data_IF_422022018104
#
_entry.id   IF_422022018104
#
_cell.length_a   1.000
_cell.length_b   1.000
_cell.length_c   1.000
_cell.angle_alpha   90.00
_cell.angle_beta   90.00
_cell.angle_gamma   90.00
#
_symmetry.space_group_name_H-M   'P 1'
#
loop_
_entity.id
_entity.type
_entity.pdbx_description
1 polymer ?
#
# COMPACT_ATOMS: atom_id res chain seq x y z
N UNK A 1 -6.17 -10.96 8.18
CA UNK A 1 -5.59 -10.33 6.85
C UNK A 1 -4.46 -9.61 7.22
N UNK A 2 -5.35 -8.34 7.05
CA UNK A 2 -4.62 -6.77 6.78
C UNK A 2 -3.31 -6.63 7.95
N UNK A 3 -3.91 -6.84 8.93
CA UNK A 3 -3.15 -6.54 10.21
C UNK A 3 -1.76 -6.78 10.43
N UNK A 4 -1.83 -8.75 10.21
CA UNK A 4 -0.94 -9.57 10.07
C UNK A 4 -0.20 -9.09 9.10
N UNK A 5 -0.72 -8.76 7.95
CA UNK A 5 0.37 -8.19 6.74
C UNK A 5 0.87 -6.86 6.98
N UNK A 6 0.80 -6.00 7.44
CA UNK A 6 0.84 -4.60 7.75
C UNK A 6 2.41 -5.05 9.07
N UNK A 7 2.24 -6.14 9.99
CA UNK A 7 3.57 -6.54 10.80
C UNK A 7 3.96 -7.05 10.06
N UNK A 8 4.24 -7.51 9.10
CA UNK A 8 5.21 -9.07 8.18
C UNK A 8 5.74 -7.83 7.57
N UNK A 9 4.84 -7.01 6.54
CA UNK A 9 5.74 -6.21 5.73
C UNK A 9 6.41 -5.54 6.50
N UNK A 10 5.91 -4.52 7.62
CA UNK A 10 6.58 -3.55 8.47
C UNK A 10 8.17 -4.70 9.08
N UNK A 11 8.29 -5.81 9.24
CA UNK A 11 9.26 -6.37 9.72
C UNK A 11 10.32 -6.74 8.40
N UNK A 12 9.46 -7.22 7.17
CA UNK A 12 10.13 -7.36 6.21
C UNK A 12 11.17 -6.30 5.90
N UNK A 13 10.89 -5.02 5.86
CA UNK A 13 11.45 -3.92 5.42
C UNK A 13 12.53 -3.24 6.64
N UNK A 14 11.91 -3.41 7.86
CA UNK A 14 13.42 -2.64 8.96
C UNK A 14 14.14 -3.75 9.62
N UNK A 15 13.54 -4.92 9.87
CA UNK A 15 14.65 -6.51 10.45
C UNK A 15 14.87 -7.17 9.21
N UNK A 16 14.01 -6.87 7.90
CA UNK A 16 14.80 -8.30 7.27
C UNK A 16 15.63 -6.98 6.13
N UNK A 17 15.67 -5.82 5.70
CA UNK A 17 15.59 -5.26 4.92
C UNK A 17 15.16 -5.58 3.17
N UNK A 18 14.31 -6.25 2.92
CA UNK A 18 13.40 -6.88 2.27
C UNK A 18 11.91 -5.71 1.68
N UNK A 19 11.84 -5.89 0.57
CA UNK A 19 10.83 -5.15 -0.02
C UNK A 19 9.99 -6.17 -0.99
N UNK A 20 8.78 -6.65 -0.40
CA UNK A 20 8.07 -8.05 -1.36
C UNK A 20 8.06 -7.76 -2.75
N UNK A 21 7.46 -6.37 -3.18
CA UNK A 21 7.09 -6.04 -4.76
C UNK A 21 5.93 -6.93 -5.12
N UNK A 22 5.26 -7.73 -4.83
CA UNK A 22 4.62 -8.76 -5.25
C UNK A 22 3.53 -9.10 -4.56
N UNK A 23 2.79 -8.11 -3.25
CA UNK A 23 2.10 -8.58 -2.57
C UNK A 23 0.19 -8.64 -3.56
N UNK A 24 -0.23 -9.77 -3.42
CA UNK A 24 -1.36 -10.43 -4.39
C UNK A 24 -2.17 -11.64 -3.17
N UNK A 25 -3.21 -11.74 -4.45
CA UNK A 25 -3.99 -12.99 -3.41
C UNK A 25 -3.24 -14.06 -3.83
N UNK A 26 -2.74 -14.67 -4.18
CA UNK A 26 -2.29 -15.41 -4.92
C UNK A 26 -0.85 -15.72 -3.78
N UNK A 27 -0.16 -14.77 -3.51
CA UNK A 27 0.61 -14.61 -2.58
C UNK A 27 0.70 -14.54 -1.22
N UNK A 28 -0.22 -14.05 -0.38
CA UNK A 28 -0.78 -14.70 0.43
C UNK A 28 -1.70 -15.93 0.99
N UNK A 29 -1.02 -16.77 1.46
CA UNK A 29 -1.79 -17.96 2.56
C UNK A 29 -2.25 -17.80 3.84
N UNK A 30 -3.21 -18.43 3.84
CA UNK A 30 -3.51 -18.98 5.59
C UNK A 30 -3.55 -20.52 5.96
N UNK A 31 -3.35 -20.36 7.54
CA UNK A 31 -3.49 -21.50 8.31
C UNK A 31 -4.24 -21.62 9.30
N UNK A 32 -4.76 -22.62 9.98
CA UNK A 32 -5.64 -22.50 11.22
C UNK A 32 -4.67 -23.24 12.28
N UNK A 33 -4.05 -22.25 13.22
CA UNK A 33 -3.46 -22.51 14.12
C UNK A 33 -4.39 -22.55 15.88
N UNK A 34 -4.39 -23.73 15.80
CA UNK A 34 -5.78 -23.88 16.74
C UNK A 34 -7.36 -23.03 16.87
N UNK A 35 -7.32 -22.57 17.27
CA UNK A 35 -8.78 -21.44 16.91
C UNK A 35 -8.08 -19.83 15.57
N UNK A 36 -7.25 -19.96 16.04
CA UNK A 36 -7.01 -18.44 14.90
C UNK A 36 -6.47 -18.59 13.47
N UNK A 37 -6.46 -17.52 12.53
CA UNK A 37 -6.51 -17.92 11.53
C UNK A 37 -5.52 -16.85 11.19
N UNK A 38 -4.22 -17.94 10.50
CA UNK A 38 -2.94 -17.28 10.61
C UNK A 38 -2.46 -17.19 9.16
N UNK A 39 -2.07 -15.78 8.51
CA UNK A 39 -1.95 -15.18 7.08
C UNK A 39 -0.30 -15.38 6.98
N UNK A 40 0.20 -15.84 6.06
CA UNK A 40 1.34 -16.16 5.89
C UNK A 40 1.72 -15.47 4.69
N UNK A 41 2.44 -14.56 4.18
CA UNK A 41 3.09 -13.88 2.69
C UNK A 41 4.28 -14.89 1.76
N UNK A 42 4.20 -15.17 1.25
CA UNK A 42 4.98 -16.31 0.31
C UNK A 42 5.44 -15.49 -1.48
N UNK A 43 6.33 -16.02 -1.98
CA UNK A 43 6.40 -15.91 -2.82
C UNK A 43 7.50 -14.64 -3.22
N UNK A 44 9.19 -14.64 -3.03
CA UNK A 44 9.53 -13.43 -2.68
C UNK A 44 10.55 -13.58 -4.43
N UNK A 45 9.93 -14.10 -5.13
CA UNK A 45 10.46 -13.76 -6.21
C UNK A 45 10.98 -12.70 -7.30
N UNK A 46 9.90 -11.71 -6.55
CA UNK A 46 9.82 -10.40 -7.23
C UNK A 46 10.67 -9.50 -5.90
N UNK A 47 11.31 -10.11 -4.97
CA UNK A 47 11.24 -9.02 -3.76
C UNK A 47 13.29 -8.45 -4.12
N UNK A 48 12.96 -7.23 -3.45
CA UNK A 48 14.45 -6.78 -3.36
C UNK A 48 14.93 -6.46 -1.98
N UNK A 49 16.57 -6.80 -1.32
CA UNK A 49 17.23 -6.13 -0.84
C UNK A 49 17.30 -4.30 -0.65
N UNK A 50 17.15 -3.76 0.26
CA UNK A 50 17.20 -2.75 0.62
C UNK A 50 18.29 -2.05 1.60
N UNK A 51 18.85 -0.85 1.62
CA UNK A 51 19.22 0.19 2.27
C UNK A 51 18.65 0.40 3.66
N UNK A 52 19.24 0.78 4.69
CA UNK A 52 18.20 1.79 5.68
C UNK A 52 17.61 2.70 5.57
N UNK A 53 17.96 3.36 4.11
CA UNK A 53 17.40 4.73 3.58
C UNK A 53 16.34 3.60 2.38
N UNK A 54 15.51 2.44 2.24
CA UNK A 54 15.00 1.77 1.75
C UNK A 54 15.39 1.73 -0.07
N UNK A 55 16.80 2.50 0.16
CA UNK A 55 17.43 2.02 -1.80
C UNK A 55 17.61 0.54 -1.98
N UNK A 56 17.29 0.13 -3.06
CA UNK A 56 18.03 -1.26 -3.44
C UNK A 56 19.21 -1.08 -3.50
N UNK A 57 19.66 -2.43 -3.48
CA UNK A 57 21.21 -2.71 -2.98
C UNK A 57 21.81 -3.11 -4.16
N UNK A 58 21.09 -3.98 -5.31
CA UNK A 58 21.29 -4.42 -6.17
C UNK A 58 21.16 -3.75 -7.50
N UNK A 59 21.88 -3.16 -8.36
CA UNK A 59 21.83 -2.75 -9.97
C UNK A 59 20.50 -3.49 -10.50
N UNK A 60 20.47 -4.72 -9.91
CA UNK A 60 18.83 -5.33 -11.23
C UNK A 60 17.81 -5.01 -10.82
N UNK A 61 17.92 -4.73 -9.37
CA UNK A 61 16.66 -4.17 -8.94
C UNK A 61 16.20 -2.86 -8.85
N UNK A 62 17.12 -2.27 -9.58
CA UNK A 62 16.81 -0.80 -10.37
C UNK A 62 16.35 -1.03 -11.61
N UNK A 63 16.37 -1.69 -12.19
CA UNK A 63 16.21 -2.26 -13.35
C UNK A 63 14.32 -1.77 -13.48
N UNK A 64 13.90 -1.20 -14.63
CA UNK A 64 12.75 -0.61 -15.25
C UNK A 64 11.77 -2.12 -15.53
N UNK A 65 12.35 -3.66 -15.05
CA UNK A 65 11.11 -4.93 -14.84
C UNK A 65 10.43 -4.71 -14.50
N UNK A 66 8.83 -4.79 -14.97
CA UNK A 66 7.75 -5.08 -14.95
C UNK A 66 7.51 -6.37 -13.74
N UNK A 67 7.33 -6.02 -12.21
CA UNK A 67 7.59 -6.64 -11.05
C UNK A 67 6.26 -6.85 -10.46
N UNK A 68 5.25 -7.57 -10.46
CA UNK A 68 4.26 -7.79 -9.51
C UNK A 68 2.92 -7.75 -10.03
N UNK A 69 1.96 -7.76 -9.59
CA UNK A 69 0.84 -8.26 -10.39
C UNK A 69 -0.06 -6.81 -10.53
N UNK A 70 -0.50 -6.76 -12.02
CA UNK A 70 -1.05 -5.46 -11.65
C UNK A 70 -2.27 -5.06 -11.38
N UNK A 71 -3.02 -5.85 -10.63
CA UNK A 71 -4.45 -5.76 -10.60
C UNK A 71 -4.39 -5.17 -9.13
N UNK A 72 -2.80 -5.37 -8.23
CA UNK A 72 -2.26 -5.03 -6.78
C UNK A 72 -1.26 -3.96 -6.81
N UNK A 73 -0.60 -3.51 -8.01
CA UNK A 73 0.17 -3.10 -8.27
C UNK A 73 -0.30 -1.25 -7.71
N UNK A 74 0.99 -0.87 -7.45
CA UNK A 74 0.69 0.83 -6.56
C UNK A 74 0.67 1.71 -7.90
N UNK A 75 -0.54 2.76 -7.48
CA UNK A 75 -0.84 3.69 -8.30
C UNK A 75 0.50 4.43 -9.43
N UNK A 76 1.57 4.70 -8.69
CA UNK A 76 2.75 5.39 -8.86
C UNK A 76 3.46 4.68 -9.83
N UNK A 77 3.93 3.13 -9.83
CA UNK A 77 4.08 2.58 -10.35
C UNK A 77 3.61 2.26 -11.64
N UNK A 78 2.24 1.98 -11.36
CA UNK A 78 1.55 1.69 -12.96
C UNK A 78 1.73 3.23 -13.44
N UNK A 79 1.53 3.95 -13.08
CA UNK A 79 1.61 5.08 -13.70
C UNK A 79 3.27 5.32 -14.78
N UNK A 80 4.10 5.21 -13.68
CA UNK A 80 5.68 5.11 -14.15
C UNK A 80 5.73 4.55 -15.44
N UNK A 81 4.92 3.16 -15.54
CA UNK A 81 4.88 2.66 -16.38
C UNK A 81 4.13 2.71 -17.48
N UNK A 82 3.12 3.49 -17.20
CA UNK A 82 2.22 3.74 -18.71
C UNK A 82 3.04 5.00 -19.31
N UNK A 83 3.99 5.83 -18.41
CA UNK A 83 4.77 7.23 -19.15
C UNK A 83 6.39 6.35 -19.31
N UNK A 84 6.66 5.34 -19.37
CA UNK A 84 7.75 5.06 -19.30
C UNK A 84 8.61 5.53 -20.75
N UNK A 85 8.42 6.05 -21.64
CA UNK A 85 9.09 6.32 -22.72
C UNK A 85 8.89 8.00 -23.06
N UNK A 86 7.96 8.78 -21.96
CA UNK A 86 8.23 10.08 -21.61
C UNK A 86 9.59 10.61 -20.65
N UNK A 87 10.88 11.26 -21.03
CA UNK A 87 11.72 11.53 -20.89
C UNK A 87 11.30 12.66 -19.75
N UNK A 88 10.58 13.67 -19.44
CA UNK A 88 10.03 14.39 -18.42
C UNK A 88 9.42 13.31 -17.67
N UNK A 89 9.42 12.13 -17.17
CA UNK A 89 9.00 11.52 -16.14
C UNK A 89 10.47 10.81 -15.28
N UNK A 90 10.62 11.19 -14.26
CA UNK A 90 11.36 10.51 -13.23
C UNK A 90 10.97 9.35 -12.87
N UNK A 91 11.88 8.00 -13.10
CA UNK A 91 11.27 7.20 -12.69
C UNK A 91 10.74 6.28 -11.36
N UNK A 92 9.86 5.61 -10.87
CA UNK A 92 9.75 6.10 -9.93
C UNK A 92 10.05 4.33 -9.30
N UNK A 93 10.98 4.24 -7.80
CA UNK A 93 11.68 3.16 -6.92
C UNK A 93 10.54 2.60 -6.51
N UNK A 94 10.13 1.23 -6.19
CA UNK A 94 9.36 0.06 -5.07
C UNK A 94 9.93 0.82 -3.84
N UNK A 95 8.91 1.47 -2.65
CA UNK A 95 9.30 1.28 -1.82
C UNK A 95 7.79 1.03 -0.44
N UNK A 96 8.17 0.77 0.60
CA UNK A 96 6.98 -0.13 1.22
C UNK A 96 6.07 0.66 1.39
N UNK A 97 5.71 2.10 1.29
CA UNK A 97 4.22 2.65 0.81
C UNK A 97 3.76 1.75 -0.03
N UNK A 98 4.44 1.43 -1.18
CA UNK A 98 3.84 0.51 -2.37
C UNK A 98 3.16 -0.70 -1.87
N UNK A 99 4.13 -1.49 -1.04
CA UNK A 99 3.15 -2.82 -0.61
C UNK A 99 2.13 -2.61 0.26
N UNK A 100 1.57 -1.26 0.85
CA UNK A 100 0.88 -1.35 1.71
C UNK A 100 -0.46 -0.42 0.63
N UNK A 101 0.10 -0.18 -0.07
CA UNK A 101 -1.19 -0.01 -1.49
C UNK A 101 -1.80 -1.12 -2.10
N UNK A 102 -0.26 -1.94 -2.51
CA UNK A 102 -1.01 -3.00 -3.17
C UNK A 102 -1.78 -3.79 -1.92
N UNK A 103 -1.75 -3.96 -0.38
CA UNK A 103 -2.23 -4.19 0.39
C UNK A 103 -4.03 -4.08 0.39
N UNK A 104 -4.10 -2.37 0.16
CA UNK A 104 -4.93 -1.78 -0.28
C UNK A 104 -6.22 -2.13 -1.08
N UNK A 105 -5.81 -2.78 -2.56
CA UNK A 105 -5.88 -2.79 -3.76
C UNK A 105 -6.60 -4.39 -3.56
N UNK A 106 -5.63 -5.27 -2.43
CA UNK A 106 -5.95 -6.83 -2.58
C UNK A 106 -7.24 -6.85 -1.32
N UNK A 107 -7.43 -5.50 -0.34
CA UNK A 107 -8.51 -6.04 0.93
C UNK A 107 -9.79 -5.46 -0.21
N UNK A 108 -9.97 -4.77 -1.08
CA UNK A 108 -10.92 -4.06 -2.06
C UNK A 108 -11.26 -5.31 -2.98
N UNK A 109 -10.37 -6.03 -3.52
CA UNK A 109 -10.80 -7.54 -4.28
C UNK A 109 -11.22 -8.09 -3.77
N UNK A 110 -10.54 -8.62 -2.54
CA UNK A 110 -11.31 -9.88 -1.33
C UNK A 110 -12.38 -9.74 -1.38
N UNK A 111 -12.85 -8.60 -0.62
CA UNK A 111 -14.28 -7.90 -0.30
C UNK A 111 -15.10 -7.90 -1.43
N UNK A 112 -14.50 -7.96 -2.83
CA UNK A 112 -16.26 -7.96 -3.97
C UNK A 112 -15.63 -9.58 -4.54
N UNK A 113 -14.63 -10.25 -4.69
CA UNK A 113 -13.82 -11.62 -5.37
C UNK A 113 -14.72 -12.77 -4.55
N UNK A 114 -14.37 -12.78 -3.24
CA UNK A 114 -14.26 -13.93 -2.28
C UNK A 114 -15.61 -14.24 -1.68
N UNK A 115 -16.71 -12.90 -1.44
CA UNK A 115 -17.95 -13.64 -0.89
C UNK A 115 -18.47 -14.75 -1.58
N UNK A 116 -19.41 -15.56 -1.37
CA UNK A 116 -20.33 -16.63 -1.67
C UNK A 116 -21.78 -15.63 -2.68
N UNK A 117 -22.06 -15.80 -3.68
CA UNK A 117 -23.36 -15.30 -4.36
C UNK A 117 -23.27 -15.46 -5.21
N UNK A 118 -24.43 -15.60 -6.29
CA UNK A 118 -24.66 -16.28 -7.34
C UNK A 118 -23.95 -15.54 -8.49
N UNK A 119 -23.23 -16.35 -9.64
CA UNK A 119 -22.47 -16.48 -10.56
C UNK A 119 -22.65 -15.34 -11.41
N UNK A 120 -24.05 -15.30 -11.65
CA UNK A 120 -24.61 -13.88 -12.86
C UNK A 120 -24.04 -12.62 -11.78
N UNK A 121 -24.57 -12.35 -10.39
CA UNK A 121 -24.13 -11.18 -9.44
C UNK A 121 -22.44 -10.33 -9.31
N UNK A 122 -22.03 -11.79 -9.24
CA UNK A 122 -20.40 -11.63 -9.30
C UNK A 122 -19.72 -11.41 -10.28
N UNK A 123 -20.29 -11.88 -11.55
CA UNK A 123 -19.62 -11.68 -12.58
C UNK A 123 -19.77 -9.83 -12.64
N UNK A 124 -21.29 -9.38 -12.86
CA UNK A 124 -21.72 -7.77 -12.97
C UNK A 124 -21.08 -7.09 -11.72
N UNK A 125 -20.68 -6.96 -10.54
CA UNK A 125 -19.70 -6.88 -9.72
C UNK A 125 -18.52 -6.87 -10.30
N UNK A 126 -17.81 -7.67 -10.40
CA UNK A 126 -16.73 -7.93 -10.74
C UNK A 126 -16.03 -7.26 -12.57
N UNK A 127 -16.87 -7.26 -13.24
CA UNK A 127 -17.15 -6.49 -14.12
C UNK A 127 -17.17 -4.98 -14.10
N UNK A 128 -17.98 -4.46 -13.41
CA UNK A 128 -17.92 -3.15 -12.73
C UNK A 128 -16.72 -2.67 -11.97
N UNK A 129 -16.00 -3.19 -11.02
CA UNK A 129 -14.79 -2.63 -10.00
C UNK A 129 -13.52 -3.51 -10.63
N UNK A 130 -13.57 -4.64 -10.66
CA UNK A 130 -11.95 -4.71 -10.48
C UNK A 130 -11.28 -5.74 -11.64
N UNK A 131 -12.61 -5.47 -12.96
CA UNK A 131 -12.08 -6.26 -14.44
C UNK A 131 -10.79 -4.93 -14.94
N UNK A 132 -11.65 -3.44 -14.62
CA UNK A 132 -10.66 -2.55 -15.77
C UNK A 132 -9.16 -2.73 -14.84
N UNK A 133 -9.16 -2.87 -13.92
CA UNK A 133 -7.60 -2.74 -12.66
C UNK A 133 -6.97 -3.97 -13.48
N UNK A 134 -7.78 -5.15 -13.63
CA UNK A 134 -6.52 -6.13 -13.93
C UNK A 134 -6.55 -6.44 -15.36
N UNK A 135 -7.12 -5.66 -16.52
CA UNK A 135 -7.54 -6.23 -18.16
C UNK A 135 -6.92 -4.60 -19.17
N UNK A 136 -7.22 -4.05 -18.20
CA UNK A 136 -7.20 -2.06 -18.76
C UNK A 136 -5.78 -2.43 -18.95
N UNK A 137 -5.29 -1.20 -20.23
CA UNK A 137 -4.30 -0.46 -20.86
C UNK A 137 -3.58 0.50 -19.37
N UNK A 138 -2.11 0.67 -19.69
CA UNK A 138 -1.55 0.73 -17.95
C UNK A 138 -2.57 1.84 -18.08
N UNK A 139 -2.55 3.20 -18.78
CA UNK A 139 -2.92 4.36 -18.58
C UNK A 139 -4.41 4.45 -17.86
N UNK A 140 -5.28 3.36 -18.40
CA UNK A 140 -6.63 3.03 -17.71
C UNK A 140 -6.49 2.07 -16.59
N UNK A 141 -5.83 1.48 -15.93
CA UNK A 141 -4.84 0.58 -14.82
C UNK A 141 -4.67 1.88 -13.89
N UNK A 142 -3.83 2.98 -14.17
CA UNK A 142 -3.30 4.09 -13.55
C UNK A 142 -4.46 5.04 -13.01
N UNK A 143 -5.38 4.95 -14.24
CA UNK A 143 -7.01 6.17 -13.81
C UNK A 143 -7.90 5.40 -12.71
N UNK A 144 -7.83 3.96 -12.98
CA UNK A 144 -8.91 3.04 -12.56
C UNK A 144 -8.43 3.65 -10.62
N UNK A 145 -6.93 3.46 -10.78
CA UNK A 145 -6.00 3.61 -8.99
C UNK A 145 -6.14 4.63 -8.63
N UNK A 146 -6.44 6.10 -9.43
CA UNK A 146 -6.08 7.20 -8.82
C UNK A 146 -7.83 7.38 -8.40
N UNK A 147 -8.79 6.96 -9.06
CA UNK A 147 -10.19 6.93 -8.81
C UNK A 147 -10.79 5.87 -7.47
N UNK A 148 -9.92 4.76 -7.32
CA UNK A 148 -10.11 3.84 -6.18
C UNK A 148 -9.55 4.64 -4.84
N UNK A 149 -9.19 6.24 -5.18
CA UNK A 149 -9.04 6.49 -3.55
C UNK A 149 -10.47 7.79 -3.72
N UNK A 150 -10.51 8.23 -3.81
CA UNK A 150 -12.00 9.13 -4.45
C UNK A 150 -13.18 8.76 -3.18
N UNK A 151 -13.36 9.61 -2.34
CA UNK A 151 -13.89 9.04 -0.93
C UNK A 151 -16.03 9.09 -1.86
N UNK A 152 -16.42 9.39 -3.25
CA UNK A 152 -17.72 9.60 -3.22
C UNK A 152 -17.62 8.05 -4.03
N UNK A 153 -16.70 7.78 -4.99
CA UNK A 153 -16.41 6.68 -5.69
C UNK A 153 -16.72 5.45 -5.17
N UNK A 154 -15.38 5.45 -3.70
CA UNK A 154 -15.72 3.99 -3.10
C UNK A 154 -17.00 4.19 -1.85
N UNK A 155 -17.46 5.30 -1.68
CA UNK A 155 -18.86 5.30 -0.68
C UNK A 155 -20.05 5.08 -1.96
N UNK A 156 -19.98 4.82 -2.87
CA UNK A 156 -20.90 4.34 -3.48
C UNK A 156 -20.15 3.05 -4.42
N UNK A 157 -19.21 2.24 -4.34
CA UNK A 157 -18.97 1.08 -4.88
C UNK A 157 -19.71 -0.03 -4.47
N UNK A 158 -20.25 -0.31 -5.14
CA UNK A 158 -21.29 -2.19 -4.80
C UNK A 158 -20.59 -2.90 -3.89
N UNK A 159 -20.65 -3.03 -2.80
CA UNK A 159 -20.04 -4.20 -2.27
C UNK A 159 -21.25 -5.41 -1.81
N UNK A 160 -20.47 -6.91 -2.23
CA UNK A 160 -21.57 -8.05 -1.98
C UNK A 160 -21.89 -7.66 -0.38
N UNK A 161 -23.31 -8.06 0.27
CA UNK A 161 -23.90 -8.67 1.50
C UNK A 161 -23.17 -8.70 2.20
N UNK A 162 -22.07 -9.48 2.29
CA UNK A 162 -21.50 -10.43 3.19
C UNK A 162 -20.02 -8.81 3.75
N UNK A 163 -19.34 -8.03 2.43
CA UNK A 163 -18.58 -7.23 2.71
C UNK A 163 -19.00 -5.58 3.16
N UNK A 164 -20.38 -5.73 3.42
CA UNK A 164 -21.10 -3.82 3.60
C UNK A 164 -20.26 -3.34 5.12
N UNK A 165 -20.23 -4.25 6.04
CA UNK A 165 -19.81 -4.21 7.48
C UNK A 165 -18.36 -3.62 7.18
N UNK A 166 -17.78 -4.03 6.10
CA UNK A 166 -16.67 -3.86 6.26
C UNK A 166 -16.06 -2.44 5.17
N UNK A 167 -17.24 -1.69 4.84
CA UNK A 167 -17.29 -0.61 3.75
C UNK A 167 -16.59 0.85 4.68
N UNK A 168 -16.87 0.98 6.51
CA UNK A 168 -16.55 2.37 6.83
C UNK A 168 -14.56 1.82 6.91
N UNK A 169 -14.29 0.65 7.00
CA UNK A 169 -12.82 -0.07 6.92
C UNK A 169 -12.09 0.60 6.11
N UNK A 170 -13.04 0.49 4.67
CA UNK A 170 -12.40 0.74 2.80
C UNK A 170 -12.22 1.84 2.95
N UNK A 171 -13.28 2.79 3.43
CA UNK A 171 -13.33 3.69 3.38
C UNK A 171 -11.92 4.61 4.26
N UNK A 172 -11.87 4.34 5.07
CA UNK A 172 -10.61 5.32 5.87
C UNK A 172 -9.36 4.49 5.22
N UNK A 173 -9.06 3.82 4.92
CA UNK A 173 -8.15 3.01 3.96
C UNK A 173 -7.57 4.00 2.75
N UNK A 174 -8.91 4.24 2.30
CA UNK A 174 -8.87 4.89 0.65
C UNK A 174 -8.52 6.66 0.97
N UNK A 175 -9.39 7.13 2.11
CA UNK A 175 -9.00 8.55 2.62
C UNK A 175 -7.38 8.64 3.17
N UNK A 176 -6.79 7.86 3.76
CA UNK A 176 -5.66 8.17 4.11
C UNK A 176 -4.46 7.51 3.01
N UNK A 177 -4.88 6.72 1.47
CA UNK A 177 -3.97 6.77 0.26
C UNK A 177 -4.35 7.93 -0.03
N UNK A 178 -5.63 8.71 0.27
CA UNK A 178 -5.91 10.06 -0.61
C UNK A 178 -4.75 10.88 0.13
N UNK A 179 -4.91 11.42 1.23
CA UNK A 179 -4.42 12.63 1.90
C UNK A 179 -3.04 12.27 2.04
N UNK A 180 -2.36 10.81 1.96
CA UNK A 180 -0.67 10.76 1.02
C UNK A 180 0.13 11.43 0.25
N UNK A 181 -1.23 10.98 -0.56
CA UNK A 181 -1.11 11.61 -2.01
C UNK A 181 -0.92 13.31 -2.15
N UNK A 182 -1.96 13.69 -1.29
CA UNK A 182 -2.09 15.34 -1.51
C UNK A 182 -0.53 15.52 -0.63
N UNK A 183 -0.20 15.20 0.44
CA UNK A 183 1.24 15.59 1.29
C UNK A 183 2.52 15.69 0.17
N UNK A 184 2.78 14.26 -1.32
CA UNK A 184 3.48 14.46 -1.87
C UNK A 184 3.05 15.04 -2.88
N UNK A 185 1.92 15.69 -3.26
CA UNK A 185 1.58 16.91 -4.04
C UNK A 185 1.84 18.41 -4.05
N UNK A 186 1.85 18.36 -2.56
CA UNK A 186 2.19 19.77 -1.68
C UNK A 186 3.97 19.62 -1.86
N UNK A 187 4.32 18.85 -1.30
CA UNK A 187 5.59 19.02 -1.77
C UNK A 187 6.15 18.88 -3.12
N UNK A 188 6.17 18.05 -3.94
CA UNK A 188 6.53 18.70 -5.40
C UNK A 188 6.42 20.20 -5.89
N UNK A 189 5.34 20.90 -5.70
CA UNK A 189 5.40 22.20 -5.37
C UNK A 189 5.92 22.88 -4.95
N UNK A 190 7.31 22.76 -3.38
CA UNK A 190 7.63 23.32 -2.91
C UNK A 190 8.92 22.44 -2.60
N UNK A 191 10.07 22.19 -3.11
CA UNK A 191 10.52 21.37 -2.90
C UNK A 191 11.93 21.62 -1.75
N UNK A 192 11.48 23.09 -1.36
CA UNK A 192 12.57 23.33 -0.30
C UNK A 192 12.72 22.73 0.79
N UNK A 193 11.95 21.48 1.24
CA UNK A 193 11.70 20.88 2.60
C UNK A 193 11.76 19.14 2.11
N UNK A 194 12.54 18.80 2.77
CA UNK A 194 13.42 17.34 2.88
C UNK A 194 11.66 16.32 3.48
N UNK A 195 11.48 15.47 2.39
CA UNK A 195 10.13 14.60 2.30
C UNK A 195 10.39 13.62 2.75
N UNK A 196 10.25 12.35 3.25
CA UNK A 196 9.97 11.44 3.28
C UNK A 196 8.98 10.50 2.78
N UNK A 197 9.65 10.42 1.64
CA UNK A 197 8.47 9.32 0.83
C UNK A 197 8.53 8.21 0.87
N UNK A 198 9.07 7.15 1.55
CA UNK A 198 8.95 5.89 2.24
C UNK A 198 7.68 5.68 2.75
N UNK A 199 7.19 6.88 3.90
CA UNK A 199 6.65 6.91 4.77
C UNK A 199 5.11 8.28 4.11
N UNK A 200 5.22 8.67 2.93
CA UNK A 200 4.79 10.06 2.44
C UNK A 200 4.61 10.83 3.72
N UNK A 201 5.59 11.03 4.29
CA UNK A 201 5.57 12.15 5.61
C UNK A 201 5.08 11.88 7.13
N UNK A 202 5.44 10.65 6.88
CA UNK A 202 4.39 9.66 8.30
C UNK A 202 2.93 9.52 7.83
N UNK A 203 2.40 9.30 7.17
CA UNK A 203 1.13 8.67 6.93
C UNK A 203 0.79 7.72 6.64
N UNK A 204 1.80 7.08 6.22
CA UNK A 204 1.59 5.53 5.81
C UNK A 204 2.80 4.51 6.23
N UNK A 205 2.59 4.83 7.55
CA UNK A 205 3.11 3.57 8.56
C UNK A 205 2.34 2.89 8.94
N UNK A 206 3.24 1.30 9.58
CA UNK A 206 2.04 0.74 9.91
C UNK A 206 1.44 1.00 11.46
N UNK A 207 1.50 1.67 12.01
CA UNK A 207 0.90 2.05 13.22
C UNK A 207 0.05 3.19 13.08
N UNK A 208 0.47 4.44 12.23
CA UNK A 208 -0.82 4.99 11.39
C UNK A 208 -1.95 4.23 10.75
N UNK A 209 -1.91 3.49 9.97
CA UNK A 209 -2.21 2.57 9.10
C UNK A 209 -3.38 1.93 9.84
N UNK A 210 -2.98 1.27 11.10
CA UNK A 210 -3.49 0.00 11.99
C UNK A 210 -4.88 1.30 12.78
N UNK A 211 -4.08 2.34 12.91
CA UNK A 211 -4.68 3.31 14.16
C UNK A 211 -5.90 3.74 13.35
N UNK A 212 -5.65 4.01 12.19
CA UNK A 212 -7.09 4.44 11.49
C UNK A 212 -7.70 3.74 10.59
N UNK A 213 -7.52 2.75 10.68
CA UNK A 213 -8.23 1.31 9.91
C UNK A 213 -9.01 1.01 11.50
N UNK A 214 -8.54 0.84 12.41
CA UNK A 214 -9.07 0.36 13.54
C UNK A 214 -10.51 1.76 14.09
N UNK A 215 -10.07 2.56 13.61
CA UNK A 215 -11.15 4.05 14.24
C UNK A 215 -10.68 4.66 14.85
N UNK A 216 -9.30 4.55 15.78
CA UNK A 216 -8.87 4.88 17.06
C UNK A 216 -8.05 6.30 16.56
N UNK A 217 -7.86 6.61 14.95
CA UNK A 217 -7.57 7.89 14.81
C UNK A 217 -8.13 8.18 13.18
N UNK A 218 -8.30 9.67 12.83
CA UNK A 218 -9.03 9.91 11.59
C UNK A 218 -8.30 10.47 11.28
N UNK A 219 -7.83 10.81 9.74
CA UNK A 219 -7.39 11.73 8.75
C UNK A 219 -8.21 13.21 8.45
N UNK A 220 -7.70 14.34 9.13
CA UNK A 220 -7.64 15.58 9.44
C UNK A 220 -7.16 16.35 8.12
N UNK A 221 -8.31 17.16 7.38
CA UNK A 221 -7.59 17.93 6.08
C UNK A 221 -7.57 18.99 6.65
N UNK A 222 -6.41 19.68 6.92
CA UNK A 222 -6.10 21.15 7.10
C UNK A 222 -6.93 22.53 6.61
N UNK A 223 -7.20 23.45 7.07
CA UNK A 223 -8.09 24.43 6.28
C UNK A 223 -7.25 25.31 5.11
N UNK A 224 -8.23 25.36 3.76
CA UNK A 224 -6.94 25.77 2.89
C UNK A 224 -7.52 27.63 3.00
N UNK A 225 -6.00 27.69 3.25
CA UNK A 225 -5.73 29.33 3.34
C UNK A 225 -5.31 29.42 2.32
N UNK A 226 -5.66 30.67 1.52
CA UNK A 226 -5.25 31.48 0.64
C UNK A 226 -4.42 32.57 0.85
N UNK A 227 -3.24 32.14 0.58
CA UNK A 227 -2.04 33.88 0.76
C UNK A 227 -2.22 34.15 -0.86
N UNK A 228 -2.81 35.80 -0.58
CA UNK A 228 -2.20 36.26 -2.25
C UNK A 228 -0.58 36.21 -2.85
N UNK A 229 -0.44 36.17 -3.83
CA UNK A 229 0.90 35.85 -4.36
C UNK A 229 0.96 37.47 -4.67
N UNK A 230 2.12 37.93 -3.85
CA UNK A 230 2.51 39.46 -3.94
C UNK A 230 2.76 39.72 -5.80
N UNK A 231 2.00 40.60 -6.11
CA UNK A 231 2.67 41.02 -7.37
C UNK A 231 3.71 41.69 -7.80
N UNK A 232 5.11 41.15 -8.05
CA UNK A 232 5.92 42.03 -8.53
C UNK A 232 5.69 43.03 -9.49
N UNK A 233 5.79 44.05 -8.67
CA UNK A 233 5.68 45.23 -9.73
C UNK A 233 6.24 45.68 -10.83
N UNK A 234 6.04 45.53 -12.12
CA UNK A 234 6.68 45.65 -13.20
C UNK A 234 6.96 46.99 -13.13
N UNK A 235 8.35 47.58 -12.88
CA UNK A 235 8.55 48.77 -13.17
C UNK A 235 8.49 49.32 -14.43
N UNK A 236 7.57 50.49 -14.33
CA UNK A 236 7.67 51.85 -15.04
C UNK A 236 7.76 53.13 -14.12
N UNK A 237 9.19 53.94 -14.38
CA UNK A 237 8.83 54.99 -13.15
C UNK A 237 8.62 56.36 -14.08
N UNK A 238 8.44 56.94 -12.84
CA UNK A 238 8.68 58.35 -13.39
C UNK A 238 8.89 59.50 -12.09
N UNK A 239 9.49 59.70 -11.88
CA UNK A 239 9.64 60.48 -11.15
C UNK A 239 9.24 62.32 -10.34
N UNK A 240 8.47 62.13 -9.12
CA UNK A 240 9.26 63.81 -8.67
C UNK A 240 9.37 64.20 -7.07
N UNK A 241 10.59 64.54 -6.52
CA UNK A 241 10.86 64.99 -5.41
C UNK A 241 9.83 66.26 -5.31
N UNK A 242 9.96 66.39 -3.84
CA UNK A 242 10.48 67.08 -2.77
C UNK A 242 9.34 67.58 -1.66
N UNK A 243 9.87 67.40 0.32
CA UNK A 243 9.64 68.19 0.93
C UNK A 243 9.15 67.98 2.09
N UNK A 244 10.72 68.32 2.96
CA UNK A 244 10.75 67.86 4.73
C UNK A 244 9.90 68.54 5.10
N UNK A 245 9.57 67.92 6.35
CA UNK A 245 9.40 68.78 7.98
C UNK A 245 9.18 67.93 8.87
N UNK A 246 10.43 68.49 9.92
CA UNK A 246 10.33 68.18 11.34
C UNK A 246 10.00 68.70 12.56
N UNK A 247 9.30 68.15 13.60
CA UNK A 247 9.29 68.16 14.57
C UNK A 247 9.02 67.49 15.43
N UNK A 248 10.39 67.25 16.06
CA UNK A 248 10.10 66.97 17.99
C UNK A 248 9.30 66.43 18.69
N UNK A 249 9.47 65.81 19.47
CA UNK A 249 9.77 65.23 20.91
C UNK A 249 8.29 65.29 21.94
N UNK A 250 8.29 63.97 22.41
CA UNK A 250 8.40 63.65 23.97
C UNK A 250 8.19 62.16 24.22
N UNK A 251 9.20 61.39 25.01
CA UNK A 251 9.67 60.92 26.08
C UNK A 251 7.81 60.23 26.74
N UNK A 252 8.13 58.63 27.86
CA UNK A 252 9.17 58.32 28.24
C UNK A 252 8.31 56.71 28.26
N UNK A 253 8.92 55.37 28.20
CA UNK A 253 9.55 54.87 29.65
C UNK A 253 10.30 53.63 29.53
N UNK A 254 11.52 52.99 30.28
CA UNK A 254 11.96 51.91 30.20
C UNK A 254 11.55 50.68 30.75
N UNK A 255 11.70 49.56 30.64
CA UNK A 255 12.94 49.07 31.03
C UNK A 255 12.91 47.40 30.21
N UNK A 256 14.31 47.29 30.11
CA UNK A 256 14.98 45.62 29.80
C UNK A 256 15.03 45.11 31.16
N UNK A 257 15.18 43.93 30.75
CA UNK A 257 15.73 42.96 30.97
C UNK A 257 15.75 41.35 30.73
N UNK A 258 16.67 41.17 30.08
CA UNK A 258 17.09 39.67 30.29
C UNK A 258 17.44 39.02 30.45
N UNK A 259 17.93 37.62 30.79
CA UNK A 259 17.38 36.04 31.46
C UNK A 259 18.34 35.52 32.39
N UNK A 260 18.16 34.28 32.78
CA UNK A 260 19.09 33.33 32.81
C UNK A 260 18.23 31.66 33.49
N UNK A 261 18.93 30.71 33.41
CA UNK A 261 18.63 29.32 33.54
C UNK A 261 18.90 29.07 35.05
N UNK A 262 18.30 28.31 35.75
CA UNK A 262 18.83 27.07 36.13
C UNK A 262 17.73 25.92 36.82
N UNK A 263 18.42 24.67 36.19
CA UNK A 263 18.09 23.25 37.21
C UNK A 263 18.97 23.03 38.23
N UNK A 264 19.18 22.37 39.03
CA UNK A 264 18.31 20.88 39.38
C UNK A 264 18.20 20.53 40.20
N UNK A 265 17.34 18.94 40.78
CA UNK A 265 18.18 17.83 41.91
C UNK A 265 17.05 16.84 41.80
N UNK A 266 17.65 15.96 42.18
CA UNK A 266 17.18 14.04 42.25
C UNK A 266 16.80 14.01 43.66
N UNK A 267 15.86 12.74 43.48
CA UNK A 267 16.34 11.91 44.80
C UNK A 267 15.10 10.32 44.30
N UNK A 268 16.22 9.01 44.50
CA UNK A 268 15.69 7.98 44.67
C UNK A 268 14.49 7.58 45.73
N UNK A 269 13.53 6.15 46.05
CA UNK A 269 14.04 5.25 45.56
C UNK A 269 13.21 3.90 45.80
N UNK A 270 13.21 2.72 45.31
CA UNK A 270 12.83 1.38 45.91
C UNK A 270 12.02 0.62 44.92
N UNK A 271 12.72 -0.79 44.39
CA UNK A 271 12.92 -2.13 45.06
C UNK A 271 11.35 -2.95 44.28
N UNK A 272 11.08 -4.11 43.47
CA UNK A 272 10.56 -4.80 43.41
C UNK A 272 10.09 -5.89 42.49
N UNK A 273 11.11 -7.57 42.56
CA UNK A 273 11.60 -8.11 42.09
C UNK A 273 10.41 -9.27 42.08
N UNK A 274 9.61 -10.08 41.57
CA UNK A 274 9.15 -11.75 41.54
C UNK A 274 9.11 -11.91 40.25
N UNK A 275 9.69 -13.13 40.10
CA UNK A 275 9.95 -14.27 39.12
C UNK A 275 8.23 -15.37 39.98
N UNK A 276 7.56 -15.98 38.44
CA UNK A 276 6.72 -17.18 38.70
C UNK A 276 6.79 -18.03 37.78
N UNK A 277 7.45 -19.00 37.71
CA UNK A 277 7.54 -20.23 37.57
C UNK A 277 6.75 -21.23 36.34
N UNK A 278 6.53 -21.61 35.80
CA UNK A 278 5.79 -22.90 34.53
C UNK A 278 4.47 -24.08 34.95
N UNK A 279 3.55 -24.03 33.94
CA UNK A 279 2.84 -25.14 33.99
C UNK A 279 2.55 -25.54 32.55
N UNK A 280 3.35 -26.63 32.49
CA UNK A 280 3.04 -27.98 31.12
C UNK A 280 1.55 -28.41 30.90
N UNK A 281 1.00 -28.26 29.87
CA UNK A 281 0.11 -29.21 29.48
C UNK A 281 -0.19 -29.68 28.41
N UNK A 282 0.24 -30.53 27.63
CA UNK A 282 -0.01 -31.20 26.28
C UNK A 282 -0.81 -32.17 26.94
N UNK A 283 -1.93 -32.90 25.39
CA UNK A 283 -2.70 -32.44 24.80
C UNK A 283 -3.75 -33.37 24.51
N UNK A 284 -5.00 -32.96 24.43
CA UNK A 284 -6.22 -33.88 23.59
C UNK A 284 -6.68 -33.97 22.59
N UNK A 285 -6.26 -35.07 21.43
CA UNK A 285 -6.58 -35.35 19.86
C UNK A 285 -8.04 -35.24 20.20
N UNK A 286 -8.44 -34.82 19.57
CA UNK A 286 -9.63 -35.08 18.50
C UNK A 286 -9.51 -35.09 16.98
N UNK A 287 -10.00 -36.14 16.41
CA UNK A 287 -9.77 -36.79 14.85
C UNK A 287 -11.41 -36.61 14.39
N UNK A 288 -11.72 -35.84 13.33
CA UNK A 288 -12.52 -36.60 12.13
C UNK A 288 -12.84 -35.15 11.32
N UNK A 289 -13.29 -35.62 9.80
CA UNK A 289 -13.15 -36.66 9.12
C UNK A 289 -13.12 -36.57 7.58
N UNK A 290 -12.21 -36.61 6.74
CA UNK A 290 -12.88 -36.42 5.50
C UNK A 290 -13.77 -36.97 4.52
N UNK A 291 -14.59 -35.79 4.17
CA UNK A 291 -15.70 -36.66 3.26
C UNK A 291 -15.33 -36.46 1.59
N UNK A 292 -14.96 -37.00 0.64
CA UNK A 292 -15.00 -37.07 -0.55
C UNK A 292 -16.17 -37.22 -0.85
N UNK A 293 -17.17 -36.35 -1.94
CA UNK A 293 -17.85 -37.18 -3.21
C UNK A 293 -17.67 -36.48 -4.11
N UNK A 294 -17.53 -37.51 -5.16
CA UNK A 294 -17.15 -37.97 -6.56
C UNK A 294 -18.33 -37.45 -7.62
N UNK A 295 -18.45 -37.10 -8.74
CA UNK A 295 -18.70 -37.00 -10.24
C UNK A 295 -20.04 -37.43 -10.21
N UNK A 296 -20.50 -36.22 -11.17
CA UNK A 296 -21.35 -37.05 -12.46
C UNK A 296 -21.20 -36.28 -13.52
N UNK A 297 -20.53 -36.53 -14.41
CA UNK A 297 -20.55 -35.89 -15.89
C UNK A 297 -21.99 -35.78 -17.05
N UNK A 298 -21.76 -34.78 -17.67
CA UNK A 298 -23.30 -34.74 -18.81
C UNK A 298 -22.55 -33.86 -20.45
N UNK A 299 -22.37 -34.90 -20.92
CA UNK A 299 -22.56 -34.17 -22.65
C UNK A 299 -23.55 -33.42 -23.08
N UNK A 300 -22.98 -31.94 -23.83
CA UNK A 300 -23.82 -32.04 -25.06
C UNK A 300 -23.13 -31.44 -26.09
N UNK A 301 -22.81 -31.92 -27.49
CA UNK A 301 -22.43 -31.32 -28.55
C UNK A 301 -23.27 -30.10 -29.42
N UNK A 302 -22.65 -29.07 -29.59
CA UNK A 302 -23.29 -28.07 -30.45
C UNK A 302 -21.67 -27.57 -31.50
N UNK A 303 -21.84 -27.87 -32.81
CA UNK A 303 -20.77 -27.75 -33.81
C UNK A 303 -21.52 -26.14 -34.50
N UNK A 304 -20.50 -25.63 -34.96
CA UNK A 304 -21.34 -24.69 -36.19
C UNK A 304 -19.54 -23.68 -36.32
N UNK A 305 -19.08 -24.22 -36.92
CA UNK A 305 -18.11 -23.93 -38.30
C UNK A 305 -18.31 -22.57 -38.94
N UNK A 306 -17.42 -21.39 -39.38
CA UNK A 306 -15.70 -21.55 -39.61
C UNK A 306 -15.72 -20.05 -39.35
N UNK A 307 -14.59 -19.29 -38.89
CA UNK A 307 -13.96 -18.20 -39.25
C UNK A 307 -12.23 -17.91 -38.69
N UNK A 308 -11.27 -19.09 -39.94
CA UNK A 308 -10.20 -18.78 -39.66
C UNK A 308 -9.49 -17.20 -39.57
N UNK A 309 -8.91 -17.13 -38.61
CA UNK A 309 -6.96 -16.23 -38.26
C UNK A 309 -6.08 -17.07 -37.29
N UNK A 310 -5.10 -17.02 -38.23
CA UNK A 310 -3.89 -18.04 -37.64
C UNK A 310 -3.49 -16.55 -36.51
N UNK A 311 -3.13 -17.02 -35.46
CA UNK A 311 -2.30 -16.73 -34.57
C UNK A 311 -1.79 -17.73 -33.79
N UNK A 312 -0.54 -17.83 -33.25
CA UNK A 312 0.18 -19.19 -32.91
C UNK A 312 -0.34 -18.74 -31.11
N UNK A 313 -0.63 -20.64 -30.48
CA UNK A 313 -0.73 -20.78 -29.51
C UNK A 313 0.48 -20.61 -28.14
N UNK A 314 0.51 -20.47 -27.54
CA UNK A 314 1.48 -20.90 -26.49
C UNK A 314 0.44 -21.84 -25.45
N UNK A 315 1.11 -22.75 -25.72
CA UNK A 315 1.11 -23.97 -25.00
C UNK A 315 0.53 -24.36 -23.47
N UNK A 316 -0.28 -24.52 -22.32
CA UNK A 316 0.13 -23.94 -21.18
C UNK A 316 1.24 -25.35 -20.90
N UNK A 317 2.22 -25.37 -20.23
CA UNK A 317 2.54 -26.90 -20.03
C UNK A 317 2.31 -26.62 -18.05
N UNK A 318 1.77 -27.96 -18.29
CA UNK A 318 1.26 -28.83 -17.02
C UNK A 318 2.83 -29.10 -16.31
N UNK A 319 2.54 -29.26 -14.71
CA UNK A 319 3.57 -29.78 -13.88
C UNK A 319 3.90 -30.54 -14.32
N UNK A 320 5.59 -30.74 -14.14
CA UNK A 320 6.65 -31.83 -15.09
C UNK A 320 6.65 -32.32 -13.59
N UNK A 321 6.53 -33.58 -13.22
CA UNK A 321 6.90 -34.36 -12.08
C UNK A 321 8.52 -35.02 -12.45
N UNK A 322 9.28 -34.82 -11.69
CA UNK A 322 10.78 -35.04 -11.69
C UNK A 322 10.73 -36.30 -10.39
N UNK A 323 10.35 -37.82 -11.21
CA UNK A 323 10.62 -38.66 -10.10
C UNK A 323 11.97 -39.11 -10.08
N UNK A 324 12.41 -39.10 -8.76
CA UNK A 324 13.84 -39.47 -8.63
C UNK A 324 14.22 -40.40 -8.51
N UNK A 325 14.54 -41.71 -9.68
CA UNK A 325 14.98 -43.23 -10.09
C UNK A 325 16.24 -43.61 -9.19
N UNK A 326 16.16 -43.57 -8.31
CA UNK A 326 17.33 -44.84 -7.85
C UNK A 326 18.12 -45.58 -8.37
N UNK A 327 19.44 -45.01 -8.83
CA UNK A 327 20.29 -46.14 -9.42
C UNK A 327 20.91 -47.14 -8.66
N UNK A 328 20.60 -48.24 -8.42
CA UNK A 328 21.10 -49.28 -7.86
C UNK A 328 21.29 -50.22 -8.88
N UNK A 329 22.30 -51.18 -8.83
CA UNK A 329 23.14 -52.31 -9.58
C UNK A 329 24.40 -51.73 -10.11
N UNK A 330 25.81 -53.10 -10.30
CA UNK A 330 25.82 -54.08 -9.91
C UNK A 330 26.92 -54.66 -10.31
N UNK A 331 27.79 -54.96 -9.32
CA UNK A 331 29.45 -55.54 -9.36
C UNK A 331 29.49 -56.94 -10.54
N UNK A 332 29.96 -56.88 -11.59
CA UNK A 332 30.20 -57.55 -12.62
C UNK A 332 32.15 -57.22 -12.99
#
# INVERSE_FOLDING_TARGET
MVYQMLDCLHDLRYKAKILHRDVSANNIMWEMQGEEVVFKLIDFDFATFVDDEGKATDATARSKHRTGTLAFMAFELVKDMAHRDNPLCEPVFHLLHHDFESLYHLSAYSMIVIPEGEDADKRELYRESVWLCENGMMQQIAACKALSWEWRRMRSLRLPPQSEPLRPWLLRFSDLLYAAQQKVRIHDMDESVLFDHETMGGMLTRDVITSVLKGESVVTYGDVSFVPVPQEACGSGTSHEEMIEEKATIQNESTKLVPERRAPAKKATAKGKKVATAKAITPKKIAAKASKTKDTASKAKLVVTSGTMTAQALMRRGPTTRSMTKNALIVG
#
